data_IF_872762315868
#
_entry.id   IF_872762315868
#
_cell.length_a   1.000
_cell.length_b   1.000
_cell.length_c   1.000
_cell.angle_alpha   90.00
_cell.angle_beta   90.00
_cell.angle_gamma   90.00
#
_symmetry.space_group_name_H-M   'P 1'
#
loop_
_entity.id
_entity.type
_entity.pdbx_description
1 polymer ?
#
# COMPACT_ATOMS: atom_id res chain seq x y z
N UNK A 1 -8.84 -16.83 -23.32
CA UNK A 1 -7.88 -17.13 -22.11
C UNK A 1 -6.62 -17.11 -22.59
N UNK A 2 -6.32 -15.32 -22.66
CA UNK A 2 -4.74 -14.62 -22.20
C UNK A 2 -4.36 -15.50 -20.91
N UNK A 3 -3.33 -15.59 -20.82
CA UNK A 3 -2.11 -16.46 -20.10
C UNK A 3 -2.10 -14.97 -18.79
N UNK A 4 -2.32 -15.36 -17.91
CA UNK A 4 -2.28 -14.08 -16.69
C UNK A 4 -0.94 -14.53 -16.33
N UNK A 5 -0.11 -13.07 -16.68
CA UNK A 5 1.23 -13.00 -16.48
C UNK A 5 1.50 -13.15 -14.92
N UNK A 6 2.67 -14.24 -14.47
CA UNK A 6 2.63 -14.45 -13.22
C UNK A 6 3.18 -13.22 -12.11
N UNK A 7 3.70 -11.86 -12.45
CA UNK A 7 4.21 -11.19 -11.90
C UNK A 7 5.96 -11.33 -12.23
N UNK A 8 6.89 -10.72 -11.78
CA UNK A 8 7.64 -10.45 -11.49
C UNK A 8 8.52 -10.25 -10.34
N UNK A 9 9.66 -11.03 -10.23
CA UNK A 9 9.88 -11.64 -8.58
C UNK A 9 10.65 -10.20 -7.83
N UNK A 10 9.92 -9.51 -6.98
CA UNK A 10 10.27 -8.48 -6.17
C UNK A 10 11.45 -8.82 -4.89
N UNK A 11 10.51 -9.79 -4.47
CA UNK A 11 11.51 -10.16 -3.37
C UNK A 11 10.84 -11.81 -2.93
N UNK A 12 12.27 -12.43 -2.13
CA UNK A 12 11.79 -13.32 -1.77
C UNK A 12 12.45 -13.27 -0.07
N UNK A 13 11.58 -13.99 0.82
CA UNK A 13 11.55 -13.73 2.87
C UNK A 13 11.82 -15.11 3.16
N UNK A 14 12.66 -15.61 3.91
CA UNK A 14 12.38 -16.70 4.38
C UNK A 14 11.64 -16.97 5.59
N UNK A 15 10.99 -15.82 6.05
CA UNK A 15 10.38 -15.35 7.05
C UNK A 15 8.96 -14.39 6.80
N UNK A 16 7.65 -14.06 6.96
CA UNK A 16 7.09 -15.32 7.10
C UNK A 16 6.90 -16.28 6.60
N UNK A 17 6.66 -17.28 7.17
CA UNK A 17 6.09 -18.89 6.65
C UNK A 17 5.12 -19.21 7.11
N UNK A 18 4.27 -20.03 6.06
CA UNK A 18 3.12 -20.90 7.35
C UNK A 18 3.03 -22.11 6.53
N UNK A 19 2.17 -23.18 7.17
CA UNK A 19 2.75 -24.67 6.91
C UNK A 19 1.67 -25.25 5.58
N UNK A 20 0.42 -24.37 5.24
CA UNK A 20 -0.30 -24.36 4.13
C UNK A 20 -0.19 -22.83 3.61
N UNK A 21 -0.42 -23.00 1.84
CA UNK A 21 0.14 -22.07 0.73
C UNK A 21 -1.55 -21.01 1.31
N UNK A 22 -0.97 -19.87 1.52
CA UNK A 22 -1.72 -18.47 1.50
C UNK A 22 -1.06 -17.62 0.16
N UNK A 23 -2.28 -17.12 -0.53
CA UNK A 23 -2.36 -16.21 -1.16
C UNK A 23 -2.75 -15.20 -1.22
N UNK A 24 -2.74 -13.96 -1.14
CA UNK A 24 -3.09 -12.68 -1.10
C UNK A 24 -2.27 -11.35 -2.03
N UNK A 25 -3.56 -10.43 -2.52
CA UNK A 25 -3.15 -9.63 -3.28
C UNK A 25 -2.72 -8.21 -2.53
N UNK A 26 -2.00 -7.16 -3.34
CA UNK A 26 -1.81 -6.34 -2.18
C UNK A 26 -1.44 -4.93 -3.36
N UNK A 27 -3.05 -3.79 -3.58
CA UNK A 27 -3.11 -3.03 -4.25
C UNK A 27 -3.22 -1.38 -3.31
N UNK A 28 -2.18 -1.03 -3.78
CA UNK A 28 -2.20 0.56 -2.98
C UNK A 28 -2.13 1.95 -3.93
N UNK A 29 -3.01 3.02 -2.85
CA UNK A 29 -3.17 4.24 -3.81
C UNK A 29 -3.73 4.52 -4.96
N UNK A 30 -5.06 3.69 -5.35
CA UNK A 30 -5.28 3.69 -6.80
C UNK A 30 -5.69 5.54 -7.02
N UNK A 31 -5.91 6.35 -5.95
CA UNK A 31 -6.14 7.68 -6.01
C UNK A 31 -7.25 7.60 -6.81
N UNK A 32 -8.52 7.21 -6.82
CA UNK A 32 -9.51 6.67 -7.81
C UNK A 32 -10.02 8.24 -7.78
N UNK A 33 -10.31 8.54 -9.51
CA UNK A 33 -10.73 10.22 -10.05
C UNK A 33 -11.86 9.86 -10.93
N UNK A 34 -12.74 10.22 -10.84
CA UNK A 34 -14.05 10.12 -12.03
C UNK A 34 -14.01 10.92 -12.75
N UNK A 35 -13.44 12.49 -11.72
CA UNK A 35 -14.03 13.83 -12.39
C UNK A 35 -12.35 14.65 -12.55
N UNK A 36 -11.36 14.15 -11.93
CA UNK A 36 -10.04 14.33 -12.30
C UNK A 36 -9.00 14.77 -13.42
N UNK A 37 -8.53 15.36 -13.64
CA UNK A 37 -7.38 14.61 -15.28
C UNK A 37 -6.03 15.07 -14.80
N UNK A 38 -5.04 14.17 -15.69
CA UNK A 38 -3.33 14.95 -15.56
C UNK A 38 -2.92 14.81 -14.48
N UNK A 39 -2.03 15.19 -14.08
CA UNK A 39 -0.85 15.05 -13.29
C UNK A 39 0.01 13.75 -13.11
N UNK A 40 1.44 13.39 -12.67
CA UNK A 40 1.90 12.33 -12.47
C UNK A 40 0.30 11.18 -11.54
N UNK A 41 -0.25 11.55 -10.89
CA UNK A 41 -1.28 10.52 -11.32
C UNK A 41 -2.03 9.95 -12.18
N UNK A 42 -1.81 10.56 -13.21
CA UNK A 42 -2.84 9.78 -14.33
C UNK A 42 -4.24 10.13 -14.06
N UNK A 43 -4.82 11.28 -13.47
CA UNK A 43 -6.42 10.94 -12.76
C UNK A 43 -7.23 10.69 -14.06
N UNK A 44 -7.21 10.76 -14.78
CA UNK A 44 -8.03 10.25 -16.29
C UNK A 44 -7.98 8.75 -16.82
N UNK A 45 -6.90 7.85 -16.28
CA UNK A 45 -6.64 6.60 -15.85
C UNK A 45 -6.55 5.60 -15.07
N UNK A 46 -7.41 6.22 -13.90
CA UNK A 46 -7.04 5.58 -12.17
C UNK A 46 -8.11 4.75 -12.13
N UNK A 47 -9.21 5.33 -12.33
CA UNK A 47 -10.62 4.22 -12.57
C UNK A 47 -10.36 2.86 -13.40
N UNK A 48 -9.47 3.01 -14.98
CA UNK A 48 -9.31 1.97 -15.16
C UNK A 48 -8.11 0.99 -15.37
N UNK A 49 -7.39 1.98 -14.67
CA UNK A 49 -6.10 1.05 -13.88
C UNK A 49 -6.83 0.16 -13.07
N UNK A 50 -7.51 1.02 -11.84
CA UNK A 50 -7.94 0.16 -10.68
C UNK A 50 -9.04 -0.82 -10.58
N UNK A 51 -9.67 -0.89 -11.97
CA UNK A 51 -10.48 -1.75 -12.49
C UNK A 51 -9.92 -2.79 -13.29
N UNK A 52 -8.64 -2.71 -13.69
CA UNK A 52 -8.06 -3.63 -14.83
C UNK A 52 -7.45 -4.58 -13.48
N UNK A 53 -6.62 -3.67 -12.30
CA UNK A 53 -6.22 -4.58 -11.56
C UNK A 53 -7.32 -5.87 -10.57
N UNK A 54 -8.33 -5.21 -10.39
CA UNK A 54 -9.09 -5.59 -9.75
C UNK A 54 -10.02 -6.82 -10.90
N UNK A 55 -9.77 -6.85 -11.49
CA UNK A 55 -10.73 -7.93 -12.81
C UNK A 55 -9.35 -8.85 -12.57
N UNK A 56 -8.32 -8.38 -12.70
CA UNK A 56 -6.86 -9.39 -12.80
C UNK A 56 -6.68 -9.89 -11.48
N UNK A 57 -7.33 -9.55 -10.19
CA UNK A 57 -6.72 -10.26 -9.24
C UNK A 57 -8.29 -11.06 -9.07
N UNK A 58 -9.08 -10.70 -9.39
CA UNK A 58 -10.51 -12.03 -9.32
C UNK A 58 -10.43 -13.13 -10.13
N UNK A 59 -9.35 -13.13 -11.39
CA UNK A 59 -9.28 -14.02 -12.01
C UNK A 59 -8.32 -14.80 -11.35
N UNK A 60 -7.72 -14.63 -9.88
CA UNK A 60 -6.69 -15.40 -9.49
C UNK A 60 -6.76 -16.08 -8.54
N UNK A 61 -5.91 -17.36 -7.88
CA UNK A 61 -6.49 -18.03 -6.39
C UNK A 61 -5.85 -17.04 -5.56
N UNK A 62 -7.00 -16.41 -5.14
CA UNK A 62 -6.40 -15.32 -3.91
C UNK A 62 -7.42 -15.77 -2.60
N UNK A 63 -7.17 -15.87 -1.29
CA UNK A 63 -7.18 -15.82 0.07
C UNK A 63 -7.86 -14.79 0.44
N UNK A 64 -7.43 -13.59 -0.19
CA UNK A 64 -8.34 -12.12 0.06
C UNK A 64 -7.19 -10.58 -0.94
N UNK A 65 -7.69 -9.82 -0.65
CA UNK A 65 -7.05 -8.38 -1.53
C UNK A 65 -6.85 -7.38 -0.39
N UNK A 66 -5.37 -7.27 0.02
CA UNK A 66 -5.39 -6.20 0.93
C UNK A 66 -5.15 -4.69 0.27
N UNK A 67 -5.49 -3.36 1.15
CA UNK A 67 -4.90 -2.25 0.65
C UNK A 67 -4.43 -1.66 1.98
N UNK A 68 -3.44 -0.41 1.60
CA UNK A 68 -2.60 0.02 2.63
C UNK A 68 -3.38 1.86 2.13
N UNK A 69 -4.24 1.39 1.89
CA UNK A 69 -4.51 3.06 1.52
C UNK A 69 -4.95 3.47 0.61
N UNK A 70 -5.34 5.29 0.49
CA UNK A 70 -5.57 6.07 -0.98
C UNK A 70 -6.17 5.17 -1.62
N UNK A 71 -7.49 4.53 -1.38
CA UNK A 71 -8.48 4.48 -2.21
C UNK A 71 -8.52 5.36 -3.40
N UNK A 72 -9.48 6.91 -2.93
CA UNK A 72 -9.87 7.34 -3.50
C UNK A 72 -8.81 9.13 -3.88
N UNK A 73 -9.00 9.64 -4.72
CA UNK A 73 -8.28 11.04 -4.79
C UNK A 73 -7.93 11.81 -3.73
N UNK A 74 -8.89 12.22 -2.88
CA UNK A 74 -9.51 12.97 -1.48
C UNK A 74 -10.68 12.62 -0.67
N UNK A 75 -11.28 11.57 -1.09
CA UNK A 75 -11.93 10.84 0.20
C UNK A 75 -13.30 11.23 -0.33
N UNK A 76 -13.39 11.59 -2.24
CA UNK A 76 -14.62 11.89 -2.35
C UNK A 76 -15.89 11.31 -2.87
N UNK A 77 -16.83 11.02 -1.99
CA UNK A 77 -18.16 10.07 -2.36
C UNK A 77 -18.39 9.33 -2.82
N UNK A 78 -18.57 10.11 -4.23
CA UNK A 78 -18.68 9.95 -5.04
C UNK A 78 -17.26 8.75 -5.82
N UNK A 79 -16.30 9.22 -5.87
CA UNK A 79 -14.99 8.50 -5.75
C UNK A 79 -15.19 6.64 -5.03
N UNK A 80 -15.60 7.08 -4.46
CA UNK A 80 -15.75 5.76 -3.26
C UNK A 80 -17.06 4.83 -4.12
N UNK A 81 -17.88 5.42 -4.24
CA UNK A 81 -19.07 4.17 -4.64
C UNK A 81 -18.74 4.11 -5.92
N UNK A 82 -17.69 4.86 -6.93
CA UNK A 82 -16.86 3.92 -7.77
C UNK A 82 -15.74 2.39 -7.52
N UNK A 83 -15.40 3.32 -6.28
CA UNK A 83 -14.22 1.98 -5.71
C UNK A 83 -15.33 1.05 -5.43
N UNK A 84 -16.26 1.23 -4.60
CA UNK A 84 -17.69 0.19 -4.35
C UNK A 84 -17.84 -0.80 -5.46
N UNK A 85 -18.25 0.03 -6.55
CA UNK A 85 -18.79 -0.51 -7.95
C UNK A 85 -17.52 -1.61 -8.36
N UNK A 86 -16.35 -1.19 -7.94
CA UNK A 86 -15.20 -1.92 -8.55
C UNK A 86 -15.02 -3.41 -8.12
N UNK A 87 -14.89 -2.94 -6.85
CA UNK A 87 -14.69 -4.27 -5.48
C UNK A 87 -15.99 -4.90 -6.07
N UNK A 88 -17.04 -5.07 -6.43
CA UNK A 88 -17.97 -6.31 -6.59
C UNK A 88 -17.41 -7.23 -7.44
N UNK A 89 -16.48 -7.38 -8.31
CA UNK A 89 -15.98 -7.92 -8.91
C UNK A 89 -14.68 -9.15 -8.16
N UNK A 90 -14.43 -9.07 -7.26
CA UNK A 90 -13.95 -9.75 -6.10
C UNK A 90 -15.15 -10.41 -5.54
N UNK A 91 -14.29 -12.31 -5.47
CA UNK A 91 -15.64 -13.63 -4.74
C UNK A 91 -14.49 -13.49 -3.60
N UNK A 92 -13.51 -12.82 -2.70
CA UNK A 92 -12.69 -12.78 -1.83
C UNK A 92 -13.00 -11.38 -1.05
N UNK A 93 -12.21 -11.85 0.17
CA UNK A 93 -12.14 -10.82 1.14
C UNK A 93 -11.63 -9.26 0.57
N UNK A 94 -12.04 -8.38 0.70
CA UNK A 94 -11.19 -7.10 0.70
C UNK A 94 -10.58 -6.08 1.76
N UNK A 95 -9.81 -6.39 2.48
CA UNK A 95 -9.54 -5.93 4.07
C UNK A 95 -8.36 -4.45 3.87
N UNK A 96 -8.94 -2.79 3.99
CA UNK A 96 -8.38 -2.24 3.44
C UNK A 96 -8.08 -0.95 5.17
N UNK A 97 -6.90 -0.31 5.22
CA UNK A 97 -6.74 0.63 6.04
C UNK A 97 -7.42 2.37 5.46
N UNK A 98 -7.09 2.96 5.56
CA UNK A 98 -7.79 4.43 5.15
C UNK A 98 -6.45 5.16 5.06
N UNK A 99 -6.02 5.60 3.94
CA UNK A 99 -4.93 6.52 3.78
C UNK A 99 -5.26 7.86 3.75
N UNK A 100 -3.86 8.79 3.71
CA UNK A 100 -4.40 10.26 4.28
C UNK A 100 -5.19 10.99 3.17
N UNK A 101 -5.77 10.60 2.15
CA UNK A 101 -6.40 11.33 1.32
C UNK A 101 -7.93 10.69 1.09
N UNK A 102 -7.85 9.21 2.12
CA UNK A 102 -9.44 8.68 2.40
C UNK A 102 -10.03 9.37 3.22
N UNK A 103 -9.33 9.72 4.37
CA UNK A 103 -10.03 10.76 5.24
C UNK A 103 -10.24 12.08 5.36
N UNK A 104 -11.43 12.84 5.90
CA UNK A 104 -11.80 14.19 5.82
C UNK A 104 -10.42 14.88 6.11
N UNK A 105 -10.22 15.97 5.54
CA UNK A 105 -9.26 17.32 5.88
C UNK A 105 -9.94 18.94 5.89
N UNK A 106 -8.93 19.51 6.52
CA UNK A 106 -9.32 20.75 6.60
C UNK A 106 -9.64 21.57 5.42
N UNK A 107 -10.66 22.12 5.00
CA UNK A 107 -10.67 22.68 3.75
C UNK A 107 -10.66 21.94 2.47
N UNK A 108 -11.95 20.96 2.60
CA UNK A 108 -11.74 20.15 1.67
C UNK A 108 -12.91 20.78 1.06
N UNK A 109 -13.22 21.04 -0.30
CA UNK A 109 -14.23 21.26 -1.11
C UNK A 109 -15.68 20.64 -1.13
N UNK A 110 -15.25 19.53 -0.60
CA UNK A 110 -16.60 18.11 -1.06
C UNK A 110 -16.64 17.28 0.30
N UNK A 111 -18.12 16.56 0.13
CA UNK A 111 -17.93 15.89 1.14
C UNK A 111 -17.11 14.41 1.08
N UNK A 112 -16.39 14.33 2.29
CA UNK A 112 -15.48 12.81 2.85
C UNK A 112 -16.83 12.49 3.65
N UNK A 113 -16.83 10.87 3.28
CA UNK A 113 -17.66 9.62 4.24
C UNK A 113 -17.28 10.29 5.89
N UNK A 114 -17.47 9.40 6.18
CA UNK A 114 -16.87 9.25 8.10
C UNK A 114 -16.10 7.93 7.67
N UNK A 115 -15.31 8.08 8.86
CA UNK A 115 -14.47 6.71 9.28
C UNK A 115 -15.38 5.81 9.07
N UNK A 116 -16.52 5.63 10.24
CA UNK A 116 -17.52 4.41 10.11
C UNK A 116 -17.84 3.99 9.28
N UNK A 117 -18.27 4.84 7.85
CA UNK A 117 -18.75 4.50 6.77
C UNK A 117 -17.21 3.58 6.50
N UNK A 118 -16.39 3.69 6.01
CA UNK A 118 -15.14 3.26 5.97
C UNK A 118 -14.80 1.80 6.65
N UNK A 119 -15.08 1.80 8.17
CA UNK A 119 -14.93 0.54 8.17
C UNK A 119 -15.75 -0.17 8.60
N UNK A 120 -17.16 0.04 8.20
CA UNK A 120 -18.08 -0.72 7.75
C UNK A 120 -17.92 -1.72 6.41
N UNK A 121 -17.15 -0.53 5.47
CA UNK A 121 -17.20 -1.22 3.85
C UNK A 121 -15.60 -1.89 3.74
N UNK A 122 -14.49 -1.27 4.37
CA UNK A 122 -13.29 -2.13 3.69
C UNK A 122 -12.58 -2.99 5.23
N UNK A 123 -13.39 -2.98 5.98
CA UNK A 123 -12.71 -3.40 7.26
C UNK A 123 -13.34 -4.47 7.89
N UNK A 124 -13.10 -5.94 8.78
CA UNK A 124 -14.06 -6.73 9.67
C UNK A 124 -14.81 -5.89 10.27
N UNK A 125 -15.24 -4.31 10.00
CA UNK A 125 -16.16 -4.13 11.61
C UNK A 125 -15.37 -3.35 12.51
N UNK A 126 -13.92 -3.17 12.09
CA UNK A 126 -13.50 -2.19 13.63
C UNK A 126 -12.12 -1.68 12.85
N UNK A 127 -11.46 -0.56 13.55
CA UNK A 127 -9.96 0.06 13.30
C UNK A 127 -9.49 0.48 14.78
N UNK A 128 -8.47 -0.23 15.00
CA UNK A 128 -7.56 -1.32 14.60
C UNK A 128 -8.45 -2.48 14.20
N UNK A 129 -8.04 -3.50 13.39
CA UNK A 129 -8.48 -4.35 13.10
C UNK A 129 -7.54 -5.87 13.07
N UNK A 130 -7.94 -7.17 12.90
CA UNK A 130 -7.47 -8.13 13.05
C UNK A 130 -8.13 -9.35 11.82
N UNK A 131 -7.60 -9.91 10.96
CA UNK A 131 -8.12 -10.79 10.51
C UNK A 131 -7.15 -11.38 10.05
N UNK A 132 -8.02 -13.38 9.33
CA UNK A 132 -7.27 -14.38 9.67
C UNK A 132 -7.18 -14.47 7.23
N UNK A 133 -6.54 -14.76 7.60
CA UNK A 133 -5.60 -14.89 5.63
C UNK A 133 -5.73 -16.22 5.54
N UNK A 134 -6.19 -17.32 5.07
CA UNK A 134 -5.27 -18.68 5.47
C UNK A 134 -4.78 -18.88 6.35
N UNK A 135 -3.65 -19.16 6.36
CA UNK A 135 -2.79 -19.20 7.53
C UNK A 135 -1.85 -18.53 8.02
N UNK A 136 -2.42 -17.22 7.67
CA UNK A 136 -1.48 -15.69 8.10
C UNK A 136 -3.04 -14.89 8.63
N UNK A 137 -2.46 -14.00 9.65
CA UNK A 137 -2.96 -13.08 10.39
C UNK A 137 -2.12 -11.80 9.98
N UNK A 138 -3.66 -10.77 9.73
CA UNK A 138 -3.41 -9.38 8.39
C UNK A 138 -4.00 -8.58 10.19
N UNK A 139 -2.93 -7.93 10.50
CA UNK A 139 -3.20 -6.71 11.39
C UNK A 139 -3.52 -5.13 10.41
N UNK A 140 -4.60 -4.16 10.86
CA UNK A 140 -4.66 -3.24 10.20
C UNK A 140 -4.47 -2.01 10.85
N UNK A 141 -3.74 -1.17 11.00
CA UNK A 141 -3.50 0.18 11.79
C UNK A 141 -3.81 1.53 10.36
N UNK A 142 -4.64 2.35 11.46
CA UNK A 142 -4.97 3.82 11.05
C UNK A 142 -3.87 4.34 11.10
N UNK A 143 -2.73 4.78 10.67
CA UNK A 143 -1.76 6.01 10.61
C UNK A 143 -2.26 7.02 10.06
N UNK A 144 -3.48 7.04 9.18
CA UNK A 144 -4.09 8.53 8.64
C UNK A 144 -4.73 9.29 8.69
N UNK A 145 -5.36 9.41 10.60
CA UNK A 145 -6.20 10.10 10.79
C UNK A 145 -7.73 9.90 10.62
N UNK A 146 -8.46 11.35 10.92
CA UNK A 146 -10.05 10.25 10.63
C UNK A 146 -10.66 11.79 11.14
N UNK A 147 -12.23 11.19 11.89
CA UNK A 147 -13.27 13.10 11.81
C UNK A 147 -12.61 13.80 12.71
N UNK A 148 -11.23 13.24 13.48
CA UNK A 148 -11.22 14.37 14.72
C UNK A 148 -9.74 14.41 14.88
N UNK A 149 -9.05 13.39 14.05
CA UNK A 149 -7.49 13.57 14.20
C UNK A 149 -6.88 14.10 12.45
N UNK A 150 -5.37 14.51 12.85
CA UNK A 150 -4.80 14.79 11.44
C UNK A 150 -5.83 15.80 10.54
N UNK A 151 -6.29 16.52 10.83
CA UNK A 151 -7.42 17.57 9.44
C UNK A 151 -6.68 18.22 9.08
N UNK A 152 -5.80 18.62 9.42
CA UNK A 152 -4.68 19.77 8.48
C UNK A 152 -3.30 19.31 8.63
N UNK A 153 -3.01 17.69 8.35
CA UNK A 153 -2.20 17.25 7.99
C UNK A 153 -2.09 15.86 7.28
N UNK A 154 -1.38 15.56 6.12
CA UNK A 154 -1.27 14.59 5.16
C UNK A 154 0.06 13.11 5.65
N UNK A 155 0.62 13.67 7.34
CA UNK A 155 1.33 12.93 8.08
C UNK A 155 0.98 12.00 8.59
N UNK A 156 1.40 10.76 8.77
CA UNK A 156 1.17 9.43 9.56
C UNK A 156 1.59 9.83 11.19
N UNK A 157 0.32 9.22 11.85
CA UNK A 157 0.55 8.75 13.31
C UNK A 157 -0.55 8.17 13.83
N UNK A 158 0.32 6.92 14.39
CA UNK A 158 -0.72 5.64 15.26
C UNK A 158 -0.66 6.00 16.70
N UNK A 159 -1.54 6.10 16.94
CA UNK A 159 -1.98 6.58 18.51
C UNK A 159 -1.78 5.19 19.34
N UNK A 160 -1.66 5.16 20.79
CA UNK A 160 -1.02 4.35 22.03
C UNK A 160 -1.90 3.11 22.21
N UNK A 161 -3.14 3.74 21.78
CA UNK A 161 -4.42 2.50 21.46
C UNK A 161 -4.18 1.70 20.45
N UNK A 162 -3.65 1.99 19.66
CA UNK A 162 -3.72 1.02 18.59
C UNK A 162 -1.73 0.34 18.35
N UNK A 163 -0.91 0.81 19.47
CA UNK A 163 0.14 0.35 19.12
C UNK A 163 -0.17 -0.63 20.88
N UNK A 164 -0.89 -0.36 21.34
CA UNK A 164 -1.39 -1.79 22.56
C UNK A 164 -1.84 -2.65 21.51
N UNK A 165 -3.11 -2.30 20.68
CA UNK A 165 -3.79 -3.53 20.28
C UNK A 165 -2.64 -4.31 19.66
N UNK A 166 -1.77 -4.18 18.68
CA UNK A 166 -0.28 -3.99 18.00
C UNK A 166 0.24 -5.29 18.90
N UNK A 167 0.55 -4.74 19.79
CA UNK A 167 1.62 -5.83 20.58
C UNK A 167 0.78 -7.24 21.25
N UNK A 168 -0.25 -6.93 21.64
CA UNK A 168 -0.98 -7.60 21.69
C UNK A 168 -1.34 -9.00 20.61
N UNK A 169 -1.90 -8.27 19.53
CA UNK A 169 -1.76 -9.32 18.10
C UNK A 169 -0.18 -10.08 17.79
N UNK A 170 1.12 -9.20 18.00
CA UNK A 170 2.28 -9.33 17.80
C UNK A 170 2.62 -10.68 18.93
N UNK A 171 1.97 -10.96 19.99
CA UNK A 171 2.33 -11.91 21.25
C UNK A 171 1.84 -13.33 20.77
N UNK A 172 1.33 -13.47 19.45
CA UNK A 172 0.71 -14.67 19.27
C UNK A 172 1.40 -15.40 18.02
N UNK A 173 1.55 -16.75 18.19
CA UNK A 173 1.93 -17.69 17.23
C UNK A 173 2.04 -17.34 15.72
N UNK A 174 2.58 -17.38 14.96
CA UNK A 174 2.29 -17.32 13.94
C UNK A 174 2.51 -16.24 12.95
N UNK A 175 2.56 -16.21 11.38
CA UNK A 175 2.55 -15.15 10.15
C UNK A 175 1.73 -14.00 10.39
N UNK A 176 2.70 -12.87 10.60
CA UNK A 176 1.88 -11.57 10.85
C UNK A 176 2.24 -10.43 10.15
N UNK A 177 1.27 -10.51 9.06
CA UNK A 177 1.29 -9.40 8.26
C UNK A 177 0.44 -7.75 8.66
N UNK A 178 1.37 -6.94 8.64
CA UNK A 178 0.47 -5.59 9.05
C UNK A 178 0.49 -4.63 8.02
N UNK A 179 -0.88 -3.99 8.31
CA UNK A 179 -1.27 -3.37 7.33
C UNK A 179 -1.22 -1.83 7.72
N UNK A 180 -0.54 -1.13 7.01
CA UNK A 180 -0.60 0.48 7.42
C UNK A 180 -0.69 1.65 5.82
N UNK A 181 -0.99 2.61 5.90
CA UNK A 181 -0.64 3.63 5.07
C UNK A 181 0.75 3.73 5.18
N UNK A 182 1.18 4.66 5.79
CA UNK A 182 2.70 5.55 6.37
C UNK A 182 3.86 4.73 6.06
N UNK A 183 4.87 5.18 5.66
CA UNK A 183 6.01 4.50 5.49
C UNK A 183 6.84 4.18 7.14
N UNK A 184 7.63 3.31 7.11
CA UNK A 184 8.65 3.18 8.47
C UNK A 184 9.51 4.03 8.46
N UNK A 185 10.64 4.34 8.87
CA UNK A 185 11.49 5.55 8.69
C UNK A 185 12.82 4.81 7.68
N UNK A 186 13.66 3.41 8.00
CA UNK A 186 14.24 3.48 6.60
C UNK A 186 14.06 3.30 5.58
N UNK A 187 12.57 3.08 4.73
CA UNK A 187 12.28 3.50 3.74
C UNK A 187 12.25 5.49 3.33
N UNK A 188 11.62 6.43 4.30
CA UNK A 188 12.37 7.40 4.23
C UNK A 188 13.31 7.90 4.04
N UNK A 189 14.64 7.36 4.96
CA UNK A 189 15.77 7.50 4.82
C UNK A 189 16.36 6.87 2.75
N UNK A 190 15.87 5.95 2.54
CA UNK A 190 16.25 5.57 0.99
C UNK A 190 15.59 6.74 -0.19
N UNK A 191 14.99 7.41 0.47
CA UNK A 191 14.32 8.55 -0.36
C UNK A 191 15.06 9.90 -0.01
N UNK A 192 15.64 10.25 1.14
CA UNK A 192 16.66 10.99 2.12
C UNK A 192 18.04 10.87 1.07
N UNK A 193 18.43 9.66 1.23
CA UNK A 193 19.51 9.57 0.13
C UNK A 193 19.82 9.85 -1.15
N UNK A 194 18.80 9.14 -2.04
CA UNK A 194 18.31 9.61 -3.29
C UNK A 194 18.04 10.87 -3.08
N UNK A 195 17.60 11.56 -2.65
CA UNK A 195 17.65 12.99 -2.68
C UNK A 195 18.86 13.82 -2.77
N UNK A 196 20.05 13.27 -1.73
CA UNK A 196 20.88 13.98 -1.10
C UNK A 196 22.10 13.60 -2.27
N UNK A 197 21.79 12.78 -3.04
CA UNK A 197 23.03 12.55 -3.51
C UNK A 197 22.81 12.24 -5.17
N UNK A 198 21.22 12.91 -5.36
CA UNK A 198 21.31 12.33 -6.55
C UNK A 198 19.99 13.64 -7.29
N UNK A 199 19.26 14.32 -6.80
CA UNK A 199 18.03 14.91 -6.91
C UNK A 199 17.91 15.94 -5.84
N UNK A 200 18.84 16.87 -5.78
CA UNK A 200 19.12 17.44 -4.15
C UNK A 200 17.33 18.59 -3.75
N UNK A 201 17.02 18.32 -4.90
CA UNK A 201 15.82 19.33 -5.01
C UNK A 201 14.27 19.10 -4.83
N UNK A 202 14.39 17.14 -4.87
CA UNK A 202 13.40 16.36 -4.42
C UNK A 202 12.74 16.84 -2.78
N UNK A 203 11.34 17.11 -3.18
CA UNK A 203 10.60 17.02 -1.66
C UNK A 203 10.69 15.72 -0.70
N UNK A 204 10.66 15.78 0.27
CA UNK A 204 10.32 14.14 1.08
C UNK A 204 9.25 14.24 1.36
N UNK A 205 7.81 13.57 0.79
CA UNK A 205 6.32 13.56 1.00
C UNK A 205 6.25 13.62 3.00
N UNK A 206 4.75 13.77 2.97
CA UNK A 206 4.71 13.75 4.62
C UNK A 206 5.25 12.48 5.11
N UNK A 207 5.94 12.77 6.47
CA UNK A 207 6.20 11.50 6.60
C UNK A 207 4.94 10.80 8.17
N UNK A 208 5.69 9.48 8.43
CA UNK A 208 4.91 9.02 9.83
C UNK A 208 5.60 10.04 11.16
N UNK A 209 4.98 10.21 12.34
CA UNK A 209 5.15 10.83 13.58
C UNK A 209 5.78 10.18 14.48
N UNK A 210 6.50 9.98 15.47
CA UNK A 210 6.44 9.58 16.06
C UNK A 210 6.87 8.26 16.47
N UNK A 211 7.49 7.33 15.43
CA UNK A 211 7.63 6.12 15.08
C UNK A 211 8.64 5.24 15.69
N UNK A 212 8.85 5.68 16.99
CA UNK A 212 10.06 5.36 17.99
C UNK A 212 8.87 3.97 18.46
N UNK A 213 8.11 4.40 19.27
CA UNK A 213 6.56 3.45 20.19
C UNK A 213 6.41 2.75 18.86
N UNK A 214 6.39 3.01 17.93
CA UNK A 214 5.81 2.12 16.43
C UNK A 214 6.96 1.44 16.26
N UNK A 215 8.23 1.57 16.27
CA UNK A 215 8.86 0.51 15.88
C UNK A 215 9.61 -0.48 16.89
N UNK A 216 9.30 0.11 18.03
CA UNK A 216 9.22 -0.79 19.20
C UNK A 216 7.96 -1.91 19.71
N UNK A 217 6.49 -1.71 19.36
CA UNK A 217 5.63 -2.82 19.42
C UNK A 217 5.82 -3.22 17.79
N UNK A 218 5.96 -3.28 17.03
CA UNK A 218 6.47 -4.07 15.50
C UNK A 218 7.59 -5.38 16.17
N UNK A 219 8.49 -4.59 16.96
CA UNK A 219 9.35 -5.42 17.41
C UNK A 219 8.66 -6.54 18.22
N UNK A 220 8.30 -6.18 19.03
CA UNK A 220 7.99 -6.93 20.15
C UNK A 220 7.47 -8.19 20.13
N UNK A 221 7.80 -9.46 19.14
CA UNK A 221 6.96 -10.64 18.93
C UNK A 221 7.36 -11.26 18.05
N UNK A 222 6.39 -11.84 16.99
CA UNK A 222 7.00 -12.49 15.67
C UNK A 222 7.62 -11.48 14.59
N UNK A 223 8.53 -12.22 13.58
CA UNK A 223 9.36 -11.18 12.86
C UNK A 223 7.87 -10.84 11.88
N UNK A 224 7.50 -9.36 11.50
CA UNK A 224 6.07 -9.52 11.12
C UNK A 224 6.49 -8.37 9.58
N UNK A 225 5.86 -8.66 8.56
CA UNK A 225 5.67 -7.80 7.47
C UNK A 225 5.23 -7.10 7.07
N UNK A 226 5.17 -5.52 7.73
CA UNK A 226 4.41 -4.17 7.34
C UNK A 226 4.58 -4.04 5.97
N UNK A 227 2.91 -3.87 5.65
CA UNK A 227 2.36 -3.78 4.05
C UNK A 227 2.02 -2.03 4.11
N UNK A 228 2.85 -1.67 3.27
CA UNK A 228 2.64 0.37 3.23
C UNK A 228 2.69 0.76 1.74
N UNK A 229 1.76 2.33 2.20
CA UNK A 229 1.62 2.70 0.05
C UNK A 229 2.18 3.60 0.33
N UNK A 230 1.60 5.07 0.28
CA UNK A 230 1.92 6.54 0.24
C UNK A 230 2.80 6.83 -0.37
N UNK A 231 4.23 6.71 -0.49
CA UNK A 231 5.06 6.99 -1.42
C UNK A 231 5.05 6.20 -3.13
N UNK A 232 4.24 5.21 -3.47
CA UNK A 232 4.06 5.22 -4.75
C UNK A 232 5.53 4.49 -5.46
N UNK A 233 5.98 3.35 -4.41
CA UNK A 233 7.20 3.27 -4.71
C UNK A 233 7.25 1.15 -4.43
N UNK A 234 7.79 0.32 -5.24
CA UNK A 234 8.03 -1.18 -4.85
C UNK A 234 9.43 -0.68 -3.83
N UNK A 235 9.73 -0.96 -2.27
CA UNK A 235 9.98 -1.22 -2.06
C UNK A 235 10.43 -2.25 -0.81
N UNK A 236 11.80 -2.51 -0.67
CA UNK A 236 11.64 -3.36 0.76
C UNK A 236 12.87 -2.73 1.50
N UNK A 237 12.33 -2.80 2.77
CA UNK A 237 13.19 -1.92 3.98
C UNK A 237 13.56 -2.57 5.68
N UNK A 238 14.06 -2.17 5.71
CA UNK A 238 14.41 -3.18 7.49
C UNK A 238 14.90 -2.04 9.22
N UNK A 239 14.06 -2.73 9.99
CA UNK A 239 14.58 -2.12 10.76
C UNK A 239 14.39 -2.78 12.12
N UNK A 240 15.18 -2.87 13.06
CA UNK A 240 15.26 -3.65 14.24
C UNK A 240 14.97 -5.30 14.09
N UNK A 241 15.01 -5.93 12.63
CA UNK A 241 14.29 -7.24 12.39
C UNK A 241 12.73 -6.97 12.15
N UNK A 242 12.13 -5.54 12.13
CA UNK A 242 11.02 -5.66 11.44
C UNK A 242 11.10 -5.27 9.74
N UNK A 243 10.27 -6.16 8.95
CA UNK A 243 10.42 -6.02 7.57
C UNK A 243 9.25 -5.35 7.24
N UNK A 244 9.28 -3.92 6.34
CA UNK A 244 8.36 -3.42 5.72
C UNK A 244 8.45 -3.38 4.00
N UNK A 245 7.41 -3.92 3.12
CA UNK A 245 7.16 -3.91 1.67
C UNK A 245 5.99 -2.68 1.49
N UNK A 246 6.64 -1.93 0.72
CA UNK A 246 5.93 -0.98 0.14
C UNK A 246 5.41 -1.22 -0.84
N UNK A 247 4.27 -1.49 -1.54
CA UNK A 247 3.46 -1.46 -2.54
C UNK A 247 3.75 -0.19 -3.24
N UNK A 248 3.92 -0.21 -4.52
CA UNK A 248 3.57 0.76 -5.84
C UNK A 248 2.24 0.74 -5.95
N UNK A 249 1.85 2.17 -6.58
CA UNK A 249 0.47 1.94 -6.70
C UNK A 249 0.00 1.69 -8.50
N UNK A 250 -1.56 2.26 -8.68
CA UNK A 250 -1.59 1.81 -9.63
C UNK A 250 -2.20 3.24 -10.42
N UNK A 251 -1.95 4.40 -10.22
CA UNK A 251 -2.37 5.49 -10.60
C UNK A 251 -0.76 6.63 -11.09
N UNK A 252 0.52 5.89 -10.78
CA UNK A 252 1.53 6.28 -11.56
C UNK A 252 2.33 5.09 -11.62
N UNK A 253 4.02 5.71 -12.39
CA UNK A 253 5.18 4.80 -12.68
C UNK A 253 5.34 4.32 -11.30
N UNK A 254 5.83 2.53 -11.60
CA UNK A 254 5.17 2.11 -12.13
C UNK A 254 3.85 1.48 -11.51
N UNK A 255 2.98 1.46 -12.78
CA UNK A 255 1.71 1.13 -12.51
C UNK A 255 1.67 -0.40 -12.06
N UNK A 256 0.97 -0.49 -10.76
CA UNK A 256 1.34 -2.27 -10.59
C UNK A 256 1.08 -2.57 -9.15
N UNK A 257 0.20 -3.62 -8.92
CA UNK A 257 0.00 -4.42 -7.55
C UNK A 257 1.02 -5.11 -7.04
N UNK A 258 0.77 -6.06 -5.88
CA UNK A 258 1.88 -7.47 -5.67
C UNK A 258 1.05 -8.21 -5.41
N UNK A 259 1.72 -9.42 -5.46
CA UNK A 259 1.29 -10.97 -5.56
C UNK A 259 1.64 -11.54 -4.11
N UNK A 260 1.55 -12.08 -3.01
CA UNK A 260 1.87 -12.58 -1.83
C UNK A 260 2.08 -14.10 -2.15
N UNK A 261 3.04 -15.20 -1.97
CA UNK A 261 2.40 -16.08 -1.29
C UNK A 261 3.56 -16.77 -0.27
N UNK A 262 2.62 -16.91 0.61
CA UNK A 262 3.11 -17.26 2.40
C UNK A 262 2.98 -18.83 2.01
N UNK A 263 3.95 -19.88 2.14
CA UNK A 263 3.85 -21.17 2.41
C UNK A 263 5.11 -21.72 3.05
N UNK A 264 5.56 -22.73 3.38
CA UNK A 264 6.60 -23.62 4.03
C UNK A 264 7.92 -23.73 4.02
N UNK A 265 8.19 -22.95 2.32
CA UNK A 265 9.61 -22.14 1.69
C UNK A 265 9.81 -20.54 2.10
N UNK A 266 8.91 -20.03 2.45
CA UNK A 266 9.35 -18.15 3.17
C UNK A 266 7.73 -17.98 2.73
N UNK A 267 8.13 -16.60 2.35
CA UNK A 267 7.22 -15.31 1.37
C UNK A 267 7.85 -14.97 0.29
N UNK A 268 7.08 -15.30 -0.77
CA UNK A 268 7.51 -14.94 -2.27
C UNK A 268 6.46 -13.75 -2.59
N UNK A 269 7.16 -12.46 -3.54
CA UNK A 269 6.49 -10.98 -3.11
C UNK A 269 6.79 -11.02 -5.19
N UNK A 270 5.53 -10.90 -5.38
CA UNK A 270 5.53 -10.55 -7.14
C UNK A 270 5.01 -8.85 -7.51
N UNK A 271 5.55 -8.46 -8.25
CA UNK A 271 4.78 -7.56 -8.87
C UNK A 271 4.20 -7.34 -10.17
N UNK A 272 2.94 -7.20 -10.31
CA UNK A 272 2.47 -7.36 -11.67
C UNK A 272 1.79 -6.41 -12.14
N UNK A 273 2.10 -5.87 -13.11
CA UNK A 273 1.88 -4.25 -13.59
C UNK A 273 0.40 -4.40 -14.27
N UNK A 274 -0.52 -3.03 -13.90
CA UNK A 274 -2.06 -2.71 -14.33
C UNK A 274 -2.15 -2.32 -15.45
N UNK A 275 -0.99 -1.62 -16.14
CA UNK A 275 -0.70 -1.52 -17.62
C UNK A 275 -0.26 -2.44 -18.40
N UNK A 276 -0.49 -2.11 -19.99
CA UNK A 276 0.50 -2.68 -21.12
C UNK A 276 2.10 -2.03 -21.06
N UNK A 277 3.14 -2.41 -21.85
CA UNK A 277 3.92 -1.97 -22.14
C UNK A 277 4.26 -0.13 -22.42
N UNK A 278 3.09 0.44 -23.44
CA UNK A 278 2.75 1.93 -23.68
C UNK A 278 2.53 2.25 -22.28
N UNK A 279 0.72 2.01 -21.91
CA UNK A 279 0.53 2.87 -20.45
C UNK A 279 1.64 2.93 -19.48
N UNK A 280 3.03 1.71 -19.35
CA UNK A 280 3.79 2.34 -18.44
C UNK A 280 4.80 2.92 -19.19
N UNK A 281 5.01 3.40 -20.69
CA UNK A 281 5.54 4.01 -20.95
C UNK A 281 5.35 6.01 -20.87
N UNK A 282 4.10 5.58 -21.11
CA UNK A 282 3.31 7.13 -20.97
C UNK A 282 3.15 7.81 -19.29
N UNK A 283 3.31 6.58 -18.74
CA UNK A 283 3.12 6.18 -16.73
C UNK A 283 4.41 7.47 -16.40
N UNK A 284 5.87 6.85 -16.81
CA UNK A 284 6.87 6.81 -16.80
C UNK A 284 7.21 8.47 -16.98
N UNK A 285 6.82 8.58 -18.82
CA UNK A 285 6.93 10.25 -19.22
C UNK A 285 6.30 11.17 -18.43
N UNK A 286 5.30 10.60 -17.79
CA UNK A 286 4.31 11.69 -17.48
C UNK A 286 4.81 12.01 -16.07
N UNK A 287 5.02 11.00 -15.13
CA UNK A 287 5.54 10.88 -13.74
C UNK A 287 6.72 11.57 -13.80
N UNK A 288 8.06 11.70 -14.43
CA UNK A 288 9.23 11.79 -15.08
C UNK A 288 8.98 13.46 -15.20
N UNK A 289 8.35 13.66 -15.55
CA UNK A 289 8.13 15.12 -16.32
C UNK A 289 7.63 16.63 -15.54
N UNK A 290 6.45 15.66 -14.73
CA UNK A 290 5.80 16.43 -14.07
C UNK A 290 6.42 17.45 -12.31
N UNK A 291 7.18 16.84 -12.07
CA UNK A 291 8.10 17.99 -10.74
C UNK A 291 9.02 16.88 -10.71
N UNK A 292 10.26 17.98 -10.24
CA UNK A 292 11.15 17.58 -8.98
C UNK A 292 10.98 16.25 -8.41
N UNK A 293 10.39 16.12 -7.89
CA UNK A 293 9.49 14.96 -6.77
C UNK A 293 9.17 14.11 -7.63
N UNK A 294 8.37 14.36 -8.29
CA UNK A 294 7.95 13.14 -9.21
C UNK A 294 8.95 12.31 -10.23
N UNK A 295 9.96 13.00 -10.62
CA UNK A 295 10.95 12.62 -11.39
C UNK A 295 11.87 12.47 -10.13
N UNK A 296 12.28 12.12 -9.48
CA UNK A 296 13.17 11.64 -8.36
C UNK A 296 12.12 10.25 -8.03
N UNK A 297 11.08 9.98 -7.57
CA UNK A 297 10.69 9.04 -7.76
C UNK A 297 10.27 8.17 -8.52
N UNK A 298 9.81 8.44 -9.68
CA UNK A 298 10.26 7.85 -10.97
C UNK A 298 11.58 7.03 -11.32
N UNK A 299 12.73 7.63 -10.70
CA UNK A 299 14.16 7.26 -10.96
C UNK A 299 14.22 5.95 -9.79
N UNK A 300 13.60 6.35 -8.70
CA UNK A 300 13.91 5.17 -7.82
C UNK A 300 13.18 4.19 -7.96
N UNK A 301 12.31 4.47 -8.73
CA UNK A 301 11.20 2.80 -9.12
C UNK A 301 11.68 2.52 -10.42
N UNK A 302 12.34 3.47 -11.59
CA UNK A 302 13.15 2.20 -12.74
C UNK A 302 14.50 1.74 -12.14
N UNK A 303 15.36 2.32 -11.51
CA UNK A 303 16.29 1.83 -10.47
C UNK A 303 15.78 0.39 -9.74
N UNK A 304 15.04 0.40 -9.17
CA UNK A 304 14.27 -1.08 -8.51
C UNK A 304 13.80 -1.91 -9.43
N UNK A 305 12.82 -1.52 -10.33
CA UNK A 305 12.56 -2.34 -11.09
C UNK A 305 13.74 -3.19 -11.96
N UNK A 306 14.28 -2.55 -12.36
CA UNK A 306 15.86 -3.04 -13.26
C UNK A 306 16.52 -4.27 -12.36
N UNK A 307 16.09 -3.87 -11.07
CA UNK A 307 17.32 -4.65 -10.26
C UNK A 307 16.63 -5.64 -9.39
N UNK A 308 15.09 -5.97 -9.37
CA UNK A 308 14.70 -7.04 -9.13
C UNK A 308 15.06 -8.52 -9.51
N UNK A 309 15.14 -9.19 -8.34
CA UNK A 309 14.50 -9.49 -6.76
C UNK A 309 15.65 -8.11 -5.93
N UNK A 310 14.56 -7.27 -5.27
CA UNK A 310 15.51 -6.71 -4.18
C UNK A 310 16.14 -7.47 -2.89
N UNK A 311 15.42 -8.60 -2.59
CA UNK A 311 15.74 -9.07 -1.46
C UNK A 311 15.86 -10.80 -1.46
N UNK A 312 16.66 -11.34 -1.91
CA UNK A 312 16.35 -12.79 -1.73
C UNK A 312 17.12 -14.03 -0.65
N UNK A 313 16.55 -14.00 0.08
CA UNK A 313 17.13 -14.92 1.26
C UNK A 313 16.73 -16.58 0.94
#
# INVERSE_FOLDING_TARGET
MTETHPGSLMARFARPRSDETTRFAVVADPHLSTEAEGTSKLFEHTEAHFRAAVEDMAGRDLDAVLSPGDLTKDGELWNYETVDGILESLDVPFYAVPGNHDVRKDGDDHDTPSLDRFVEQYTPGSLPFRADVGDVTVVGLNSSGGDDRLLDSHEGDVPPEQLDFLRDALAEEGPVFVLMHHNLPPTYDQLRSHRDEVEAEMAIPPITRNTDDLVDALATGTDPVVLTGHLHLPAVATIDGVREVMSPTTCSFPQSYLLFEVGPDGTEVRLVPVADTTGMELAHNVRGGDSTTSRGLTSIAAARLARFPLVEE
#
